data_IF_480822914245
#
_entry.id   IF_480822914245
#
_cell.length_a   1.000
_cell.length_b   1.000
_cell.length_c   1.000
_cell.angle_alpha   90.00
_cell.angle_beta   90.00
_cell.angle_gamma   90.00
#
_symmetry.space_group_name_H-M   'P 1'
#
loop_
_entity.id
_entity.type
_entity.pdbx_description
1 polymer ?
#
# COMPACT_ATOMS: atom_id res chain seq x y z
N UNK A 1 10.52 14.43 -11.59
CA UNK A 1 10.55 13.25 -11.83
C UNK A 1 9.49 12.53 -12.91
N UNK A 2 10.23 11.91 -13.49
CA UNK A 2 9.61 11.10 -15.01
C UNK A 2 9.60 10.09 -14.93
N UNK A 3 8.87 8.83 -15.01
CA UNK A 3 9.21 7.47 -15.10
C UNK A 3 9.07 7.22 -16.35
N UNK A 4 8.91 6.98 -17.58
CA UNK A 4 8.41 6.80 -19.02
C UNK A 4 9.12 5.14 -19.20
N UNK A 5 8.48 4.68 -19.86
CA UNK A 5 7.76 2.69 -20.64
C UNK A 5 6.88 2.55 -21.68
N UNK A 6 7.00 2.06 -22.04
CA UNK A 6 7.82 1.11 -22.34
C UNK A 6 8.69 1.45 -23.28
N UNK A 7 8.53 3.06 -24.07
CA UNK A 7 9.58 3.42 -24.63
C UNK A 7 9.47 5.11 -25.09
N UNK A 8 10.18 5.61 -26.18
CA UNK A 8 9.90 6.90 -25.92
C UNK A 8 9.53 7.75 -27.15
N UNK A 9 8.75 8.38 -27.62
CA UNK A 9 7.90 8.94 -28.09
C UNK A 9 9.15 9.58 -29.85
N UNK A 10 8.51 9.50 -30.60
CA UNK A 10 9.27 9.52 -32.07
C UNK A 10 8.50 10.01 -32.85
N UNK A 11 7.11 10.22 -32.59
CA UNK A 11 5.91 11.03 -33.72
C UNK A 11 5.86 11.96 -32.27
N UNK A 12 5.05 13.39 -33.23
CA UNK A 12 3.58 14.35 -32.52
C UNK A 12 2.54 13.22 -32.82
N UNK A 13 1.76 14.12 -31.86
CA UNK A 13 0.08 13.89 -31.77
C UNK A 13 -0.44 14.01 -33.65
N UNK A 14 0.26 14.36 -34.66
CA UNK A 14 -0.06 13.95 -35.85
C UNK A 14 0.42 12.73 -36.30
N UNK A 15 1.39 12.25 -35.87
CA UNK A 15 2.07 11.60 -36.58
C UNK A 15 3.05 11.27 -37.52
N UNK A 16 3.65 12.66 -36.82
CA UNK A 16 4.38 13.23 -38.07
C UNK A 16 6.25 12.93 -37.04
N UNK A 17 7.12 12.77 -37.85
CA UNK A 17 8.34 12.43 -36.84
C UNK A 17 8.92 13.79 -36.00
N UNK A 18 9.00 13.15 -34.91
CA UNK A 18 9.17 14.36 -33.35
C UNK A 18 10.07 13.50 -32.80
N UNK A 19 11.41 13.73 -32.44
CA UNK A 19 12.57 13.18 -31.59
C UNK A 19 13.08 14.10 -30.42
N UNK A 20 12.11 15.24 -30.01
CA UNK A 20 12.23 16.27 -28.77
C UNK A 20 13.00 15.87 -28.04
N UNK A 21 12.44 14.69 -27.21
CA UNK A 21 13.03 13.77 -25.89
C UNK A 21 14.30 12.88 -26.17
N UNK A 22 14.26 12.38 -27.65
CA UNK A 22 15.86 11.36 -27.58
C UNK A 22 16.47 12.71 -28.25
N UNK A 23 16.46 13.85 -28.57
CA UNK A 23 17.86 14.80 -28.30
C UNK A 23 18.00 15.19 -27.04
N UNK A 24 17.08 15.44 -26.36
CA UNK A 24 17.36 16.23 -25.22
C UNK A 24 17.93 14.66 -23.89
N UNK A 25 17.56 13.96 -24.49
CA UNK A 25 18.04 12.74 -23.74
C UNK A 25 19.05 12.14 -23.96
N UNK A 26 20.01 12.62 -25.40
CA UNK A 26 20.88 11.92 -26.08
C UNK A 26 21.35 10.42 -26.44
N UNK A 27 19.73 10.03 -27.05
CA UNK A 27 19.59 8.57 -26.92
C UNK A 27 18.93 8.56 -28.09
N UNK A 28 18.72 7.06 -28.46
CA UNK A 28 18.10 6.17 -29.38
C UNK A 28 16.42 5.63 -29.11
N UNK A 29 15.78 5.01 -29.99
CA UNK A 29 14.49 4.42 -29.26
C UNK A 29 14.00 3.25 -30.25
N UNK A 30 14.94 2.26 -30.24
CA UNK A 30 14.96 1.21 -31.45
C UNK A 30 13.71 0.13 -30.59
N UNK A 31 13.07 -0.24 -30.73
CA UNK A 31 11.73 -1.28 -30.59
C UNK A 31 12.39 -2.95 -30.94
N UNK A 32 12.45 -4.15 -30.10
CA UNK A 32 12.77 -5.41 -30.39
C UNK A 32 11.31 -5.91 -29.54
N UNK A 33 10.99 -6.84 -30.27
CA UNK A 33 9.79 -7.64 -29.96
C UNK A 33 10.61 -8.78 -29.12
N UNK A 34 10.26 -9.25 -28.08
CA UNK A 34 10.14 -10.73 -27.17
C UNK A 34 11.42 -10.59 -26.33
N UNK A 35 11.57 -11.42 -26.42
CA UNK A 35 13.54 -12.01 -25.58
C UNK A 35 13.61 -11.72 -24.03
N UNK A 36 14.19 -11.62 -24.01
CA UNK A 36 14.94 -11.41 -22.30
C UNK A 36 15.55 -10.03 -21.97
N UNK A 37 15.05 -9.88 -20.63
CA UNK A 37 16.05 -8.98 -19.84
C UNK A 37 17.72 -9.72 -18.93
N UNK A 38 18.36 -9.72 -19.45
CA UNK A 38 19.48 -9.98 -18.73
C UNK A 38 19.82 -9.50 -16.81
N UNK A 39 19.39 -8.08 -17.01
CA UNK A 39 19.11 -7.78 -15.90
C UNK A 39 18.13 -6.57 -15.55
N UNK A 40 17.24 -6.66 -14.74
CA UNK A 40 17.01 -5.23 -14.44
C UNK A 40 17.01 -5.36 -13.00
N UNK A 41 18.23 -3.74 -12.52
CA UNK A 41 18.70 -3.94 -11.06
C UNK A 41 19.36 -5.26 -10.80
N UNK A 42 18.76 -5.93 -9.92
CA UNK A 42 18.88 -6.63 -8.90
C UNK A 42 17.97 -8.36 -9.31
N UNK A 43 17.13 -8.08 -10.72
CA UNK A 43 16.19 -9.26 -11.15
C UNK A 43 17.02 -9.86 -12.75
N UNK A 44 17.24 -10.87 -12.49
CA UNK A 44 17.85 -11.42 -13.90
C UNK A 44 16.72 -12.30 -14.38
N UNK A 45 17.39 -12.53 -16.00
CA UNK A 45 16.44 -13.60 -17.15
C UNK A 45 15.36 -13.14 -16.73
N UNK A 46 14.73 -12.24 -16.92
CA UNK A 46 13.38 -11.79 -16.97
C UNK A 46 12.94 -12.19 -17.97
N UNK A 47 11.78 -12.64 -18.53
CA UNK A 47 10.60 -12.90 -19.70
C UNK A 47 10.24 -11.23 -20.28
N UNK A 48 10.46 -10.89 -21.23
CA UNK A 48 9.83 -9.41 -21.94
C UNK A 48 8.76 -9.66 -22.89
N UNK A 49 7.89 -9.04 -23.26
CA UNK A 49 7.23 -8.88 -24.58
C UNK A 49 8.25 -7.96 -25.73
N UNK A 50 9.12 -6.80 -25.09
CA UNK A 50 9.45 -5.69 -26.12
C UNK A 50 10.70 -5.06 -25.23
N UNK A 51 11.52 -4.44 -25.75
CA UNK A 51 13.19 -4.48 -25.52
C UNK A 51 12.84 -2.57 -26.39
N UNK A 52 13.26 -1.60 -25.97
CA UNK A 52 13.89 -0.37 -26.23
C UNK A 52 15.26 -0.29 -26.09
N UNK A 53 15.86 -0.25 -27.27
CA UNK A 53 17.52 -0.17 -27.35
C UNK A 53 17.58 1.44 -27.31
N UNK A 54 18.18 1.96 -26.33
CA UNK A 54 18.70 3.40 -25.78
C UNK A 54 20.03 3.73 -26.34
N UNK A 55 20.95 3.13 -27.01
CA UNK A 55 22.25 2.89 -27.06
C UNK A 55 22.97 3.09 -26.47
N UNK A 56 24.00 4.18 -26.36
CA UNK A 56 24.85 4.43 -25.11
C UNK A 56 24.64 5.51 -24.59
N UNK A 57 24.33 5.11 -23.51
CA UNK A 57 23.67 5.79 -22.40
C UNK A 57 24.26 5.60 -20.99
N UNK A 58 24.10 6.33 -20.09
CA UNK A 58 25.20 6.44 -18.74
C UNK A 58 24.35 5.99 -17.55
N UNK A 59 24.51 5.30 -16.75
CA UNK A 59 23.34 5.01 -15.42
C UNK A 59 22.55 3.79 -16.25
N UNK A 60 23.18 3.19 -16.64
CA UNK A 60 22.26 1.70 -17.11
C UNK A 60 21.85 1.01 -16.17
N UNK A 61 20.68 0.38 -15.84
CA UNK A 61 20.23 -0.62 -14.98
C UNK A 61 19.65 -1.74 -15.80
N UNK A 62 19.41 -1.49 -16.56
CA UNK A 62 18.58 -2.61 -17.36
C UNK A 62 19.72 -3.31 -18.73
N UNK A 63 19.92 -4.44 -18.86
CA UNK A 63 20.43 -4.36 -20.31
C UNK A 63 19.28 -5.86 -21.03
N UNK A 64 19.49 -5.98 -21.84
CA UNK A 64 18.90 -7.10 -23.05
C UNK A 64 19.87 -8.60 -23.16
N UNK A 65 19.56 -9.63 -22.92
CA UNK A 65 20.23 -11.17 -22.84
C UNK A 65 20.62 -11.03 -24.13
N UNK A 66 20.70 -11.14 -25.34
CA UNK A 66 21.06 -11.40 -26.85
C UNK A 66 22.14 -10.60 -26.97
N UNK A 67 21.91 -9.25 -27.34
CA UNK A 67 23.32 -8.23 -27.83
C UNK A 67 23.64 -7.16 -26.52
N UNK A 68 23.36 -7.53 -25.12
CA UNK A 68 23.79 -6.52 -24.30
C UNK A 68 23.39 -5.04 -24.74
N UNK A 69 22.32 -4.79 -24.92
CA UNK A 69 21.44 -3.38 -25.60
C UNK A 69 21.38 -2.78 -24.16
N UNK A 70 21.20 -1.72 -24.07
CA UNK A 70 21.07 -1.18 -23.13
C UNK A 70 19.25 -0.37 -23.12
N UNK A 71 18.15 -0.83 -22.34
CA UNK A 71 16.86 -0.98 -22.11
C UNK A 71 16.75 -0.46 -20.91
N UNK A 72 17.46 0.50 -19.96
CA UNK A 72 16.68 1.07 -19.16
C UNK A 72 18.25 1.84 -18.55
N UNK A 73 17.75 3.22 -18.45
CA UNK A 73 19.19 4.43 -17.90
C UNK A 73 18.10 5.25 -16.82
N UNK A 74 18.79 6.10 -16.43
CA UNK A 74 18.07 7.17 -15.27
C UNK A 74 19.19 8.89 -15.97
N UNK A 75 18.78 9.91 -15.87
CA UNK A 75 19.54 11.06 -16.22
C UNK A 75 18.91 12.00 -15.19
N UNK A 76 19.80 12.61 -14.60
CA UNK A 76 19.50 14.12 -14.16
C UNK A 76 19.50 15.25 -15.41
N UNK A 77 18.63 16.09 -15.00
CA UNK A 77 18.06 17.05 -15.78
C UNK A 77 17.39 18.08 -15.11
N UNK A 78 18.64 19.19 -14.96
CA UNK A 78 18.57 20.34 -14.17
C UNK A 78 18.11 19.69 -12.53
N UNK A 79 16.93 19.99 -12.26
CA UNK A 79 16.57 19.48 -10.49
C UNK A 79 16.03 18.69 -10.84
N UNK A 80 15.39 17.91 -11.61
CA UNK A 80 14.77 16.74 -11.98
C UNK A 80 15.44 15.44 -12.42
N UNK A 81 14.54 14.46 -11.87
CA UNK A 81 15.38 13.05 -12.26
C UNK A 81 14.32 12.38 -13.34
N UNK A 82 15.17 11.79 -14.29
CA UNK A 82 14.29 10.76 -15.42
C UNK A 82 14.85 9.90 -15.35
N UNK A 83 13.79 8.18 -15.31
CA UNK A 83 14.10 7.17 -15.25
C UNK A 83 12.93 6.74 -16.73
N UNK A 84 13.91 6.18 -17.56
CA UNK A 84 13.93 5.72 -19.18
C UNK A 84 13.80 3.98 -18.59
N UNK A 85 12.14 3.45 -18.49
CA UNK A 85 12.55 1.86 -18.62
C UNK A 85 12.19 1.21 -19.91
N UNK A 86 12.58 0.84 -20.72
CA UNK A 86 12.52 0.42 -22.34
C UNK A 86 12.27 -0.76 -22.20
N UNK A 87 11.54 -1.45 -21.45
CA UNK A 87 10.65 -2.77 -21.07
C UNK A 87 9.31 -2.77 -21.32
N UNK A 88 8.82 -3.91 -22.26
CA UNK A 88 7.65 -4.23 -21.77
C UNK A 88 7.24 -5.44 -21.13
N UNK A 89 6.82 -5.52 -20.09
CA UNK A 89 6.53 -6.48 -19.51
C UNK A 89 5.06 -7.07 -18.93
N UNK A 90 4.37 -8.08 -18.42
CA UNK A 90 3.58 -8.67 -17.63
C UNK A 90 3.38 -8.49 -16.37
N UNK A 91 2.61 -8.02 -15.59
CA UNK A 91 2.58 -7.87 -13.87
C UNK A 91 1.87 -9.01 -13.43
N UNK A 92 2.54 -10.44 -13.76
CA UNK A 92 1.69 -11.63 -13.20
C UNK A 92 2.70 -12.14 -12.41
N UNK A 93 4.07 -12.42 -12.07
CA UNK A 93 4.92 -13.29 -11.44
C UNK A 93 5.05 -11.91 -10.17
N UNK A 94 5.40 -12.65 -9.47
CA UNK A 94 5.97 -12.15 -7.43
C UNK A 94 7.35 -11.72 -8.28
N UNK A 95 8.27 -12.14 -8.34
CA UNK A 95 9.63 -11.37 -8.77
C UNK A 95 9.23 -10.21 -9.79
N UNK A 96 8.32 -10.18 -10.44
CA UNK A 96 8.29 -8.91 -10.91
C UNK A 96 7.65 -7.41 -10.19
N UNK A 97 7.57 -7.72 -9.39
CA UNK A 97 6.82 -6.73 -8.37
C UNK A 97 8.38 -6.03 -7.28
N UNK A 98 9.53 -6.52 -7.24
CA UNK A 98 10.49 -6.09 -7.26
C UNK A 98 11.34 -4.78 -8.06
N UNK A 99 11.07 -5.45 -9.65
CA UNK A 99 11.49 -4.10 -10.74
C UNK A 99 9.99 -2.66 -10.93
N UNK A 100 8.97 -3.28 -10.21
CA UNK A 100 8.35 -1.57 -9.93
C UNK A 100 8.62 -1.08 -8.86
N UNK A 101 9.03 -1.48 -7.81
CA UNK A 101 9.43 -1.04 -6.49
C UNK A 101 10.71 -0.03 -6.79
N UNK A 102 11.59 -0.92 -7.38
CA UNK A 102 12.83 -0.38 -7.71
C UNK A 102 13.06 0.89 -8.41
N UNK A 103 11.72 0.83 -9.62
CA UNK A 103 11.54 1.74 -10.29
C UNK A 103 10.85 3.16 -9.96
N UNK A 104 9.61 2.99 -9.10
CA UNK A 104 9.92 4.27 -8.08
C UNK A 104 10.46 4.90 -6.85
N UNK A 105 11.21 3.63 -6.55
CA UNK A 105 12.57 4.21 -6.18
C UNK A 105 13.75 4.95 -6.39
N UNK A 106 13.86 4.69 -7.86
CA UNK A 106 14.74 5.64 -8.48
C UNK A 106 13.72 6.85 -8.80
N UNK A 107 12.46 7.06 -8.85
CA UNK A 107 12.25 8.42 -8.76
C UNK A 107 11.93 8.96 -7.46
N UNK A 108 12.46 8.53 -6.33
CA UNK A 108 12.49 8.66 -5.07
C UNK A 108 10.64 8.64 -4.53
N UNK A 109 9.90 7.96 -4.92
CA UNK A 109 8.51 7.46 -4.87
C UNK A 109 8.69 5.87 -4.07
N UNK A 110 8.39 6.33 -2.50
CA UNK A 110 8.37 4.98 -1.88
C UNK A 110 7.09 4.42 -0.87
N UNK A 111 6.16 3.16 -0.94
CA UNK A 111 4.65 3.15 -0.66
C UNK A 111 4.75 3.87 1.31
N UNK A 112 3.54 4.14 1.44
CA UNK A 112 3.48 4.51 2.72
C UNK A 112 3.05 3.50 3.43
N UNK A 113 2.48 2.63 2.86
CA UNK A 113 2.22 1.47 3.77
C UNK A 113 3.08 0.30 3.52
N UNK A 114 3.31 -0.68 4.02
CA UNK A 114 4.12 -1.78 3.37
C UNK A 114 3.83 -3.07 5.10
N UNK A 115 3.91 -4.24 3.97
CA UNK A 115 3.89 -5.53 5.45
C UNK A 115 4.56 -6.35 5.70
N UNK A 116 4.76 -7.48 6.32
CA UNK A 116 5.97 -8.20 6.34
C UNK A 116 6.71 -8.82 5.21
N UNK A 117 5.78 -9.12 4.46
CA UNK A 117 6.20 -9.82 3.10
C UNK A 117 5.36 -8.89 1.72
N UNK A 118 6.61 -8.47 0.61
CA UNK A 118 5.57 -8.06 -0.45
C UNK A 118 5.14 -9.18 -1.40
N UNK A 119 5.39 -10.33 -1.29
CA UNK A 119 4.41 -11.45 -1.00
C UNK A 119 3.23 -11.51 -1.07
N UNK A 120 3.16 -10.95 0.23
CA UNK A 120 1.55 -10.70 1.15
C UNK A 120 0.37 -10.20 -0.51
N UNK A 121 0.80 -9.30 -1.29
CA UNK A 121 -0.61 -8.78 -2.31
C UNK A 121 -1.74 -8.03 -1.34
N UNK A 122 -1.38 -7.58 -0.52
CA UNK A 122 -2.66 -7.05 -0.09
C UNK A 122 -2.94 -5.77 -0.59
N UNK A 123 -3.73 -5.04 -1.56
CA UNK A 123 -4.35 -3.91 -1.89
C UNK A 123 -4.45 -2.77 -0.79
N UNK A 124 -3.25 -2.01 -0.43
CA UNK A 124 -3.09 -0.94 0.94
C UNK A 124 -3.89 0.22 0.29
N UNK A 125 -4.74 0.92 0.78
CA UNK A 125 -4.98 2.41 0.13
C UNK A 125 -5.61 2.86 1.50
N UNK A 126 -5.13 4.34 1.69
CA UNK A 126 -5.38 5.61 2.96
C UNK A 126 -6.56 6.69 1.88
N UNK A 127 -7.26 6.85 2.95
CA UNK A 127 -8.52 8.08 3.33
C UNK A 127 -7.68 8.99 3.99
N UNK A 128 -7.40 9.94 3.91
CA UNK A 128 -6.89 11.12 5.07
C UNK A 128 -7.76 12.19 5.19
N UNK A 129 -8.26 12.36 5.99
CA UNK A 129 -9.27 13.85 6.27
C UNK A 129 -8.27 14.99 6.82
N UNK A 130 -8.71 15.99 6.99
CA UNK A 130 -8.15 17.67 7.31
C UNK A 130 -7.49 17.58 8.58
N UNK A 131 -7.98 16.64 9.51
CA UNK A 131 -7.09 16.63 10.63
C UNK A 131 -5.61 15.37 10.65
N UNK A 132 -5.48 14.34 9.56
CA UNK A 132 -4.61 13.72 9.28
C UNK A 132 -5.04 12.24 10.17
N UNK A 133 -6.31 11.80 10.17
CA UNK A 133 -7.02 10.83 10.47
C UNK A 133 -7.04 10.35 9.53
N UNK A 134 -7.13 8.64 9.45
CA UNK A 134 -7.38 8.05 7.74
C UNK A 134 -8.36 6.85 8.27
N UNK A 135 -8.91 6.38 7.45
CA UNK A 135 -9.32 5.12 7.10
C UNK A 135 -8.07 4.53 6.33
N UNK A 136 -7.78 3.10 6.42
CA UNK A 136 -6.59 2.01 6.25
C UNK A 136 -7.39 1.28 5.42
N UNK A 137 -7.63 0.67 4.11
CA UNK A 137 -8.31 -0.11 3.30
C UNK A 137 -7.67 -0.94 3.11
N UNK A 138 -7.36 -2.49 3.54
CA UNK A 138 -6.63 -3.57 3.35
C UNK A 138 -7.45 -4.80 2.54
N UNK A 139 -6.99 -4.83 1.41
CA UNK A 139 -7.61 -5.92 0.42
C UNK A 139 -7.29 -7.05 0.36
N UNK A 140 -7.47 -8.26 0.14
CA UNK A 140 -7.01 -9.06 -0.02
C UNK A 140 -7.66 -9.98 -1.40
N UNK A 141 -7.35 -9.65 -2.43
CA UNK A 141 -7.75 -10.59 -3.58
C UNK A 141 -7.50 -11.92 -3.81
N UNK A 142 -6.58 -12.75 -3.34
CA UNK A 142 -6.22 -13.89 -3.10
C UNK A 142 -7.41 -14.95 -2.61
N UNK A 143 -7.49 -16.27 -3.07
CA UNK A 143 -8.31 -17.39 -2.46
C UNK A 143 -7.36 -17.71 -0.93
N UNK A 144 -6.41 -17.50 -0.72
CA UNK A 144 -5.91 -17.85 0.49
C UNK A 144 -5.46 -16.79 2.02
N UNK A 145 -5.85 -17.15 2.48
CA UNK A 145 -5.76 -16.07 4.37
C UNK A 145 -4.42 -15.77 4.28
N UNK A 146 -4.07 -14.40 4.59
CA UNK A 146 -3.00 -13.74 4.88
C UNK A 146 -2.56 -13.38 6.08
N UNK A 147 -1.45 -13.56 6.80
CA UNK A 147 -0.67 -13.10 7.93
C UNK A 147 0.28 -12.42 8.34
N UNK A 148 0.22 -11.54 8.50
CA UNK A 148 0.80 -10.24 8.16
C UNK A 148 1.13 -9.36 9.24
N UNK A 149 2.13 -8.30 9.95
CA UNK A 149 1.84 -6.94 10.41
C UNK A 149 1.83 -6.04 9.35
N UNK A 150 1.75 -4.76 9.57
CA UNK A 150 1.28 -3.53 8.68
C UNK A 150 1.85 -1.95 9.51
N UNK A 151 2.88 -1.74 8.46
CA UNK A 151 3.68 -0.46 9.05
C UNK A 151 3.32 0.79 8.12
N UNK A 152 3.06 2.21 8.51
CA UNK A 152 3.36 3.17 7.81
C UNK A 152 4.78 3.88 8.26
N UNK A 153 5.51 4.08 6.88
CA UNK A 153 6.61 4.47 7.04
C UNK A 153 7.77 3.83 8.16
N UNK A 154 7.69 2.61 7.86
CA UNK A 154 8.27 1.96 9.08
C UNK A 154 8.18 1.75 10.52
N UNK A 155 7.05 2.32 11.15
CA UNK A 155 5.93 2.38 11.94
C UNK A 155 5.34 1.31 12.07
N UNK A 156 5.48 0.19 13.25
CA UNK A 156 4.49 -0.81 13.54
C UNK A 156 2.83 0.31 13.54
N UNK A 157 1.84 -0.50 13.16
CA UNK A 157 0.50 -0.23 12.83
C UNK A 157 0.12 -1.21 13.81
N UNK A 158 -1.46 -1.05 14.37
CA UNK A 158 -2.15 -1.62 15.27
C UNK A 158 -1.28 -2.11 16.69
N UNK A 159 -0.54 -1.04 17.23
CA UNK A 159 0.42 -1.96 18.45
C UNK A 159 1.79 -3.13 18.26
N UNK A 160 1.55 -3.20 16.44
CA UNK A 160 2.38 -4.32 16.00
C UNK A 160 1.95 -5.48 16.10
N UNK A 161 0.46 -5.35 15.94
CA UNK A 161 -0.50 -6.74 15.76
C UNK A 161 -0.48 -7.78 14.81
N UNK A 162 -0.12 -8.74 14.83
CA UNK A 162 -0.13 -9.75 13.51
C UNK A 162 -1.72 -9.79 13.47
N UNK A 163 -2.36 -9.45 11.95
CA UNK A 163 -3.30 -9.53 11.60
C UNK A 163 -3.81 -10.68 10.86
N UNK A 164 -5.12 -11.68 10.36
CA UNK A 164 -5.27 -12.43 9.67
C UNK A 164 -6.42 -11.66 8.79
N UNK A 165 -5.84 -11.56 7.31
CA UNK A 165 -6.72 -10.78 6.44
C UNK A 165 -7.11 -12.01 5.53
N UNK A 166 -8.68 -12.24 5.44
CA UNK A 166 -9.39 -13.35 4.61
C UNK A 166 -9.21 -13.52 3.38
N UNK A 167 -9.23 -14.49 2.68
CA UNK A 167 -9.54 -14.37 1.21
C UNK A 167 -10.79 -14.06 0.76
N UNK A 168 -10.42 -13.33 -0.05
CA UNK A 168 -11.67 -12.42 -0.94
C UNK A 168 -12.01 -11.54 0.09
N UNK A 169 -11.78 -11.10 0.81
CA UNK A 169 -11.98 -10.18 1.80
C UNK A 169 -11.11 -8.62 2.14
N UNK A 170 -11.80 -7.53 2.56
CA UNK A 170 -11.03 -6.45 2.44
C UNK A 170 -11.72 -5.40 4.23
N UNK A 171 -10.91 -4.84 4.45
CA UNK A 171 -11.10 -4.39 6.01
C UNK A 171 -11.23 -3.32 5.42
N UNK A 172 -12.00 -1.98 6.18
CA UNK A 172 -12.27 -0.44 6.40
C UNK A 172 -11.54 -0.20 7.57
N UNK A 173 -10.28 -0.15 8.52
CA UNK A 173 -9.64 0.21 9.90
C UNK A 173 -9.44 1.57 10.14
N UNK A 174 -10.04 2.38 11.00
CA UNK A 174 -9.65 3.48 11.24
C UNK A 174 -8.18 3.93 12.06
N UNK A 175 -7.52 4.80 11.52
CA UNK A 175 -6.25 4.99 12.14
C UNK A 175 -6.65 6.83 12.82
N UNK A 176 -6.06 6.70 13.85
CA UNK A 176 -5.96 8.16 14.54
C UNK A 176 -7.19 9.67 14.17
N UNK A 177 -8.62 8.84 14.09
CA UNK A 177 -9.60 9.26 13.74
C UNK A 177 -10.25 9.84 14.80
N UNK A 178 -10.91 11.16 14.83
CA UNK A 178 -12.48 11.72 15.82
C UNK A 178 -13.35 10.88 15.04
N UNK A 179 -14.04 10.49 15.58
CA UNK A 179 -15.12 9.81 15.58
C UNK A 179 -16.48 10.67 15.71
N UNK A 180 -16.61 11.28 16.97
CA UNK A 180 -17.19 12.30 17.23
C UNK A 180 -16.58 13.20 18.60
N UNK A 181 -17.20 14.06 19.34
CA UNK A 181 -16.71 15.03 20.19
C UNK A 181 -16.38 13.96 20.93
N UNK A 182 -16.57 12.94 21.65
CA UNK A 182 -16.25 12.08 23.04
C UNK A 182 -15.57 11.22 22.54
N UNK A 183 -15.15 10.87 21.39
CA UNK A 183 -14.80 9.54 20.74
C UNK A 183 -13.61 10.04 19.87
N UNK A 184 -12.52 9.50 20.20
CA UNK A 184 -11.33 9.37 19.15
C UNK A 184 -10.70 8.29 19.36
N UNK A 185 -10.23 7.15 18.05
CA UNK A 185 -9.79 6.20 17.94
C UNK A 185 -8.63 6.65 17.39
N UNK A 186 -7.39 5.70 17.94
CA UNK A 186 -6.00 5.73 17.76
C UNK A 186 -6.23 4.86 16.66
N UNK A 187 -6.57 3.86 16.79
CA UNK A 187 -6.75 2.58 15.52
C UNK A 187 -8.10 1.17 16.19
N UNK A 188 -8.20 0.82 15.28
CA UNK A 188 -9.32 -0.22 15.54
C UNK A 188 -8.75 -1.67 14.08
N UNK A 189 -8.55 -2.87 14.93
CA UNK A 189 -8.34 -3.82 13.71
C UNK A 189 -9.76 -4.60 13.21
N UNK A 190 -10.68 -4.09 14.09
CA UNK A 190 -12.24 -4.51 13.70
C UNK A 190 -12.72 -2.71 12.78
N UNK A 191 -13.75 -2.69 12.23
CA UNK A 191 -14.19 -1.95 11.78
C UNK A 191 -15.45 -1.52 12.76
N UNK A 192 -15.59 0.42 12.46
CA UNK A 192 -16.23 0.88 13.39
C UNK A 192 -17.85 0.87 12.52
N UNK A 193 -18.68 -0.35 12.23
CA UNK A 193 -19.72 0.04 11.33
C UNK A 193 -21.40 1.20 12.10
N UNK A 194 -20.99 1.33 13.59
CA UNK A 194 -22.02 2.57 14.01
C UNK A 194 -22.07 3.31 14.82
N UNK A 195 -22.10 4.35 15.05
CA UNK A 195 -22.15 4.94 16.52
C UNK A 195 -23.13 5.27 17.13
N UNK A 196 -23.87 5.09 17.91
CA UNK A 196 -25.23 5.69 17.94
C UNK A 196 -25.61 6.35 19.50
N UNK A 197 -25.72 7.68 19.75
CA UNK A 197 -26.36 7.79 20.91
C UNK A 197 -27.72 8.23 21.34
N UNK A 198 -28.15 7.64 22.53
CA UNK A 198 -29.06 7.07 23.16
C UNK A 198 -29.63 8.46 24.14
N UNK A 199 -30.94 8.16 24.24
CA UNK A 199 -31.53 9.35 25.06
C UNK A 199 -30.82 9.56 26.37
N UNK A 200 -30.37 8.26 27.08
CA UNK A 200 -30.06 8.45 28.51
C UNK A 200 -28.91 8.71 28.35
N UNK A 201 -27.72 9.08 27.38
CA UNK A 201 -26.67 9.59 27.71
C UNK A 201 -25.69 8.39 27.15
N UNK A 202 -25.89 7.27 27.08
CA UNK A 202 -25.22 6.48 26.79
C UNK A 202 -24.91 6.54 24.75
N UNK A 203 -23.36 6.24 25.00
CA UNK A 203 -23.43 5.91 23.66
C UNK A 203 -22.47 3.97 22.98
N UNK A 204 -23.21 4.10 21.60
CA UNK A 204 -23.20 2.52 21.12
C UNK A 204 -22.30 2.48 20.98
N UNK A 205 -21.29 1.86 20.38
CA UNK A 205 -20.09 1.56 19.14
C UNK A 205 -20.38 0.30 18.54
N UNK A 206 -20.57 -0.24 17.70
CA UNK A 206 -21.16 -1.23 16.88
C UNK A 206 -19.51 -1.43 16.13
N UNK A 207 -18.81 -2.20 16.53
CA UNK A 207 -17.92 -3.05 16.22
C UNK A 207 -17.84 -4.48 15.10
N UNK A 208 -17.69 -4.17 14.15
CA UNK A 208 -17.50 -5.40 13.28
C UNK A 208 -16.49 -6.54 12.90
N UNK A 209 -16.64 -7.45 13.71
CA UNK A 209 -15.22 -8.41 14.32
C UNK A 209 -14.87 -8.90 12.34
N UNK A 210 -13.37 -9.42 12.81
CA UNK A 210 -12.87 -9.79 11.78
C UNK A 210 -12.00 -10.49 11.79
N UNK A 211 -11.22 -10.93 13.13
CA UNK A 211 -9.97 -11.37 13.65
C UNK A 211 -10.22 -12.38 14.73
N UNK A 212 -9.21 -13.25 15.22
CA UNK A 212 -9.33 -14.28 16.15
C UNK A 212 -9.99 -13.18 17.66
N UNK A 213 -9.02 -12.00 17.55
CA UNK A 213 -9.27 -11.29 18.74
C UNK A 213 -8.92 -10.39 18.16
N UNK A 214 -10.40 -9.21 18.00
CA UNK A 214 -10.02 -7.63 17.76
C UNK A 214 -9.75 -6.62 18.61
N UNK A 215 -8.63 -5.71 18.41
CA UNK A 215 -8.60 -4.64 19.47
C UNK A 215 -8.56 -3.44 19.16
N UNK A 216 -8.88 -2.33 19.49
CA UNK A 216 -9.39 -0.87 19.25
C UNK A 216 -8.73 0.02 21.00
N UNK A 217 -7.89 0.90 20.37
CA UNK A 217 -7.28 1.70 21.51
C UNK A 217 -8.29 2.75 21.46
N UNK A 218 -8.78 3.46 21.74
CA UNK A 218 -9.86 4.90 22.32
C UNK A 218 -9.54 5.95 23.02
N UNK A 219 -9.45 6.97 23.08
CA UNK A 219 -9.46 7.75 24.04
C UNK A 219 -11.13 8.39 23.87
N UNK A 220 -11.51 8.55 25.46
CA UNK A 220 -12.70 9.33 25.56
C UNK A 220 -13.16 9.59 26.94
N UNK A 221 -13.65 11.00 27.05
CA UNK A 221 -14.00 11.04 28.72
C UNK A 221 -15.31 10.26 29.41
N UNK A 222 -15.78 9.45 28.59
CA UNK A 222 -16.48 8.39 29.01
C UNK A 222 -16.21 7.07 30.11
N UNK A 223 -17.17 6.55 30.70
CA UNK A 223 -16.71 4.96 31.01
C UNK A 223 -16.80 3.97 30.28
N UNK A 224 -15.82 2.92 30.00
CA UNK A 224 -16.42 2.24 28.88
C UNK A 224 -17.13 0.95 30.13
N UNK A 225 -18.38 0.47 29.68
CA UNK A 225 -19.09 -0.17 30.46
C UNK A 225 -18.55 -1.51 30.13
N UNK A 226 -18.26 -2.67 31.33
CA UNK A 226 -17.69 -3.63 31.37
C UNK A 226 -18.79 -4.88 30.70
N UNK A 227 -18.35 -5.65 30.18
CA UNK A 227 -19.13 -6.79 29.28
C UNK A 227 -18.57 -8.00 29.43
N UNK A 228 -18.87 -9.79 28.60
CA UNK A 228 -18.37 -10.58 28.50
C UNK A 228 -17.73 -10.71 27.63
N UNK A 229 -18.28 -10.22 26.54
CA UNK A 229 -18.02 -10.07 24.95
C UNK A 229 -16.76 -9.39 24.55
N UNK A 230 -15.89 -8.52 25.56
CA UNK A 230 -14.72 -7.92 25.61
C UNK A 230 -14.06 -7.24 26.90
N UNK A 231 -12.82 -7.69 26.80
CA UNK A 231 -12.17 -7.13 27.68
C UNK A 231 -11.88 -5.72 28.16
N UNK A 232 -11.58 -4.76 28.86
CA UNK A 232 -11.50 -3.03 28.99
C UNK A 232 -10.35 -3.03 29.66
N UNK A 233 -8.79 -2.13 29.20
CA UNK A 233 -7.67 -2.03 30.20
C UNK A 233 -7.51 -0.72 29.87
N UNK A 234 -7.66 0.75 31.05
CA UNK A 234 -7.07 2.09 31.15
C UNK A 234 -5.70 1.68 30.83
N UNK A 235 -4.78 2.58 29.52
CA UNK A 235 -3.59 2.66 29.22
C UNK A 235 -2.72 3.45 29.59
N UNK A 236 -3.96 4.71 30.05
CA UNK A 236 -3.20 6.54 29.96
C UNK A 236 -4.39 7.33 30.62
N UNK A 237 -4.30 8.14 30.43
CA UNK A 237 -5.38 9.59 30.58
C UNK A 237 -6.41 9.09 29.87
N UNK A 238 -7.68 8.80 29.87
CA UNK A 238 -8.46 8.71 29.01
C UNK A 238 -8.42 7.24 27.98
N UNK A 239 -7.40 6.89 28.07
CA UNK A 239 -7.41 5.44 27.12
C UNK A 239 -7.65 4.36 27.33
N UNK A 240 -8.03 3.78 26.75
CA UNK A 240 -8.46 2.42 27.48
C UNK A 240 -8.56 1.46 25.67
N UNK A 241 -7.79 0.79 26.08
CA UNK A 241 -7.64 -0.72 25.41
C UNK A 241 -8.64 -1.83 25.56
N UNK A 242 -9.25 -2.03 24.78
CA UNK A 242 -10.71 -2.94 24.49
C UNK A 242 -9.88 -4.05 23.78
N UNK A 243 -10.06 -4.84 24.07
CA UNK A 243 -9.69 -6.18 23.18
C UNK A 243 -11.60 -7.53 23.44
N UNK A 244 -12.01 -7.70 22.18
CA UNK A 244 -12.96 -8.49 21.87
C UNK A 244 -12.67 -10.14 22.25
N UNK A 245 -13.58 -10.45 23.17
CA UNK A 245 -13.23 -12.11 23.58
C UNK A 245 -14.03 -13.01 23.12
N UNK A 246 -14.38 -12.31 21.46
CA UNK A 246 -15.51 -13.14 20.72
C UNK A 246 -14.53 -13.27 19.61
N UNK A 247 -14.49 -14.37 18.64
CA UNK A 247 -13.93 -14.94 17.21
C UNK A 247 -14.40 -14.46 16.40
N UNK A 248 -14.61 -13.58 15.61
CA UNK A 248 -14.55 -12.53 14.47
C UNK A 248 -15.42 -13.71 13.90
N UNK A 249 -14.80 -14.91 13.12
CA UNK A 249 -15.37 -15.96 11.91
C UNK A 249 -16.62 -16.23 12.20
N UNK A 250 -17.29 -16.21 14.06
CA UNK A 250 -18.36 -16.83 14.52
C UNK A 250 -19.49 -15.81 14.78
N UNK A 251 -18.21 -14.77 15.07
CA UNK A 251 -19.38 -13.32 15.90
C UNK A 251 -19.06 -12.46 15.02
N UNK A 252 -20.26 -11.86 14.34
CA UNK A 252 -20.38 -10.71 13.38
C UNK A 252 -19.84 -9.53 14.45
N UNK A 253 -20.25 -9.61 15.01
CA UNK A 253 -19.86 -7.79 16.01
C UNK A 253 -19.67 -8.01 17.77
N UNK A 254 -19.65 -7.14 18.38
CA UNK A 254 -19.82 -6.26 19.67
C UNK A 254 -20.22 -4.94 19.48
N UNK A 255 -20.71 -4.83 20.63
CA UNK A 255 -21.45 -3.54 21.09
C UNK A 255 -20.85 -2.80 22.43
N UNK A 256 -19.99 -1.93 22.19
CA UNK A 256 -19.32 -1.56 23.63
C UNK A 256 -20.17 -0.11 23.94
N UNK A 257 -20.43 -0.29 24.97
CA UNK A 257 -21.27 0.97 25.58
C UNK A 257 -20.50 1.88 26.45
N UNK A 258 -20.60 3.14 25.66
CA UNK A 258 -19.89 4.27 26.66
C UNK A 258 -21.24 5.33 27.44
N UNK A 259 -20.75 5.32 28.99
CA UNK A 259 -21.52 5.96 30.05
C UNK A 259 -20.83 7.44 30.26
N UNK A 260 -21.57 8.90 30.20
CA UNK A 260 -20.69 9.34 31.15
C UNK A 260 -20.48 9.10 32.48
#
# INVERSE_FOLDING_TARGET
KLLIFPTLPVMDLQGRPCTILLKELNCKAEVKEGGFAKYIDDVENLIIFNATNFGDVENVFAKYEKDDMNIGFTKEMGKGKIVVFGVGMAHDYYYRDQVVLNLFKKIDVEPLFRTDNICDKLSLISRVNSDGGRYLFIDNFDEYDKKTRFYMRDKPLFDGKEMVIKSRKGLMLPLNMKMDDDIFVKYSTAEISSIEKTGDGTVKVRLSLSQPEDEMVLRTNMKVRKDKSYTVAAIGDNYYKIVSNKHGYINDNIILQLTK
#
